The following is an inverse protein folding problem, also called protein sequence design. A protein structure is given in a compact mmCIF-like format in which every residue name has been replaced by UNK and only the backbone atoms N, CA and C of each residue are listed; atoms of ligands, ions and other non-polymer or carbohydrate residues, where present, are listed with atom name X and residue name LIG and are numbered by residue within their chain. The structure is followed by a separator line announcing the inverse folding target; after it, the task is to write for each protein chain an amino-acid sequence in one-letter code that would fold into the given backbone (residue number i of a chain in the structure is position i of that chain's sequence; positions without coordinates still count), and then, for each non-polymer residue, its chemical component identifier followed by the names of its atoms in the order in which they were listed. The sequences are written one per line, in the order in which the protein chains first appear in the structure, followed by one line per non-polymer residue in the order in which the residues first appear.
data_IF_576391220350
#
_entry.id   IF_576391220350
#
_cell.length_a   1.000
_cell.length_b   1.000
_cell.length_c   1.000
_cell.angle_alpha   90.00
_cell.angle_beta   90.00
_cell.angle_gamma   90.00
#
_symmetry.space_group_name_H-M   'P 1'
#
loop_
_entity.id
_entity.type
_entity.pdbx_description
1 polymer ?
#
# COMPACT_ATOMS: atom_id res chain seq x y z
N UNK A 1 16.15 -14.53 -11.64
CA UNK A 1 16.56 -13.25 -11.67
C UNK A 1 16.07 -12.46 -10.43
N UNK A 2 17.20 -11.39 -10.30
CA UNK A 2 17.68 -10.45 -9.19
C UNK A 2 16.40 -9.63 -9.17
N UNK A 3 15.79 -9.06 -7.88
CA UNK A 3 14.95 -8.31 -7.48
C UNK A 3 15.52 -7.20 -7.42
N UNK A 4 14.82 -6.36 -8.60
CA UNK A 4 15.39 -4.60 -8.78
C UNK A 4 14.29 -3.70 -7.98
N UNK A 5 14.75 -3.53 -7.18
CA UNK A 5 13.22 -2.56 -6.21
C UNK A 5 14.77 -0.87 -7.06
N UNK A 6 13.98 0.14 -7.87
CA UNK A 6 13.90 1.42 -7.93
C UNK A 6 14.07 2.20 -6.81
N UNK A 7 14.72 3.18 -6.96
CA UNK A 7 13.98 4.62 -6.16
C UNK A 7 12.92 4.93 -5.62
N UNK A 8 11.83 4.64 -6.66
CA UNK A 8 10.75 4.87 -6.33
C UNK A 8 10.13 3.64 -5.53
N UNK A 9 10.08 2.35 -5.86
CA UNK A 9 10.12 1.36 -5.22
C UNK A 9 10.66 0.99 -3.42
N UNK A 10 11.42 1.55 -3.10
CA UNK A 10 11.96 1.18 -2.54
C UNK A 10 11.19 2.11 -1.21
N UNK A 11 11.26 3.61 -1.92
CA UNK A 11 10.70 4.51 -1.06
C UNK A 11 8.74 4.66 -1.16
N UNK A 12 8.42 3.72 -2.19
CA UNK A 12 6.57 3.65 -2.20
C UNK A 12 6.21 2.27 -0.61
N UNK A 13 7.60 1.21 -1.09
CA UNK A 13 7.60 0.34 0.21
C UNK A 13 7.77 0.70 1.53
N UNK A 14 8.71 1.67 1.45
CA UNK A 14 8.96 2.40 2.84
C UNK A 14 7.85 3.02 3.45
N UNK A 15 7.09 3.74 2.68
CA UNK A 15 5.56 4.41 2.97
C UNK A 15 4.78 3.71 3.51
N UNK A 16 4.66 2.20 2.95
CA UNK A 16 3.49 1.94 3.11
C UNK A 16 4.40 0.74 4.46
N UNK A 17 5.40 0.55 4.69
CA UNK A 17 5.70 -0.49 5.36
C UNK A 17 5.59 -0.08 6.92
N UNK A 18 5.80 1.90 6.75
CA UNK A 18 5.96 2.85 8.19
C UNK A 18 4.07 3.49 8.27
N UNK A 19 2.91 2.94 7.27
CA UNK A 19 2.02 3.28 7.51
C UNK A 19 0.94 2.59 8.74
N UNK A 20 0.85 3.41 9.66
CA UNK A 20 -0.63 2.63 10.50
C UNK A 20 -1.44 1.88 10.41
N UNK A 21 -1.92 2.24 8.82
CA UNK A 21 -3.38 2.04 8.01
C UNK A 21 -2.95 1.69 6.94
N UNK A 22 -3.54 0.66 5.96
CA UNK A 22 -3.66 0.37 4.73
C UNK A 22 -3.43 1.71 4.02
N UNK A 23 -2.79 2.34 2.94
CA UNK A 23 -2.90 3.86 2.41
C UNK A 23 -3.68 3.08 0.67
N UNK A 24 -3.91 4.43 0.32
CA UNK A 24 -4.42 4.06 -1.65
C UNK A 24 -3.45 4.76 -1.90
N UNK A 25 -3.53 4.61 -3.63
CA UNK A 25 -2.53 5.02 -3.90
C UNK A 25 -2.17 6.51 -3.91
N UNK A 26 -3.20 7.54 -3.75
CA UNK A 26 -3.40 8.76 -3.68
C UNK A 26 -2.40 9.30 -2.63
N UNK A 27 -2.68 8.25 -1.68
CA UNK A 27 -1.79 8.94 -0.41
C UNK A 27 -0.70 8.51 -0.29
N UNK A 28 -0.23 7.24 -0.78
CA UNK A 28 1.12 7.12 -0.81
C UNK A 28 1.94 7.83 -2.05
N UNK A 29 1.40 8.55 -3.06
CA UNK A 29 1.60 9.83 -3.93
C UNK A 29 1.82 10.96 -3.31
N UNK A 30 1.64 11.22 -1.98
CA UNK A 30 1.54 12.88 -1.03
C UNK A 30 2.57 12.50 -0.12
N UNK A 31 3.05 10.75 -0.06
CA UNK A 31 3.75 11.28 1.01
C UNK A 31 5.06 10.56 0.22
N UNK A 32 5.30 10.25 -1.19
CA UNK A 32 6.52 10.11 -1.81
C UNK A 32 7.45 11.89 -1.63
N UNK A 33 8.78 11.84 -1.82
CA UNK A 33 9.28 12.74 -2.39
C UNK A 33 9.93 12.85 -3.68
N UNK A 34 9.58 11.64 -4.44
CA UNK A 34 9.85 11.35 -5.80
C UNK A 34 8.98 12.29 -6.38
N UNK A 35 7.53 12.30 -6.29
CA UNK A 35 6.41 13.56 -6.88
C UNK A 35 5.94 12.88 -8.64
N UNK A 36 6.19 11.21 -9.21
CA UNK A 36 5.88 11.05 -10.15
C UNK A 36 4.84 10.73 -10.40
N UNK A 37 4.03 10.67 -12.05
CA UNK A 37 2.85 10.65 -12.09
C UNK A 37 2.45 9.13 -11.71
N UNK A 38 0.79 9.54 -11.32
CA UNK A 38 0.08 8.44 -10.75
C UNK A 38 -0.13 7.27 -11.28
N UNK A 39 -0.19 6.93 -12.65
CA UNK A 39 0.40 6.14 -13.40
C UNK A 39 1.83 4.72 -12.88
N UNK A 40 2.43 5.86 -12.58
CA UNK A 40 3.90 5.20 -12.33
C UNK A 40 3.48 4.31 -10.96
N UNK A 41 2.43 5.34 -9.95
CA UNK A 41 3.07 4.78 -8.37
C UNK A 41 2.07 3.35 -8.76
N UNK A 42 0.93 3.25 -9.22
CA UNK A 42 0.28 1.59 -9.91
C UNK A 42 1.25 1.19 -10.15
N UNK A 43 1.86 1.36 -11.48
CA UNK A 43 3.32 0.62 -11.86
C UNK A 43 3.66 -0.13 -10.64
N UNK A 44 4.23 0.69 -9.68
CA UNK A 44 5.03 0.26 -9.19
C UNK A 44 4.59 -0.49 -7.95
N UNK A 45 3.36 0.21 -7.32
CA UNK A 45 2.50 -0.96 -6.49
C UNK A 45 2.12 -2.07 -6.89
N UNK A 46 1.95 -2.87 -8.55
CA UNK A 46 1.22 -3.59 -8.81
C UNK A 46 2.58 -4.51 -8.93
N UNK A 47 4.04 -3.79 -9.07
CA UNK A 47 5.60 -4.97 -9.08
C UNK A 47 5.22 -5.04 -7.65
N UNK A 48 5.41 -4.40 -6.72
CA UNK A 48 5.36 -5.12 -5.30
C UNK A 48 4.59 -6.11 -4.75
N UNK A 49 3.12 -5.58 -4.99
CA UNK A 49 2.13 -6.55 -4.88
C UNK A 49 2.83 -8.03 -5.89
N UNK A 50 2.74 -8.04 -6.76
CA UNK A 50 3.28 -8.93 -7.50
C UNK A 50 4.55 -9.91 -7.14
N UNK A 51 5.05 -9.42 -6.37
CA UNK A 51 6.34 -9.52 -5.71
C UNK A 51 6.35 -10.08 -4.53
N UNK A 52 4.90 -9.72 -3.37
CA UNK A 52 4.44 -10.23 -2.33
C UNK A 52 4.95 -9.46 -1.23
N UNK A 53 5.58 -8.38 -1.32
CA UNK A 53 6.18 -7.23 -0.41
C UNK A 53 5.15 -6.49 0.01
N UNK A 54 3.68 -6.11 -0.62
CA UNK A 54 3.16 -5.54 0.17
C UNK A 54 1.66 -6.30 -0.25
N UNK A 55 0.49 -5.99 0.46
CA UNK A 55 -0.48 -6.78 -0.14
C UNK A 55 -2.00 -6.18 -0.26
N UNK A 56 -2.80 -6.10 -1.02
CA UNK A 56 -4.08 -5.10 -1.00
C UNK A 56 -5.40 -5.50 -0.57
N UNK A 57 -6.50 -4.72 -0.33
CA UNK A 57 -7.82 -4.86 -0.13
C UNK A 57 -8.31 -4.16 -0.71
N UNK A 58 -9.65 -4.50 -1.73
CA UNK A 58 -10.46 -3.38 -2.48
C UNK A 58 -11.88 -2.96 -1.70
N UNK A 59 -11.91 -1.93 -1.23
CA UNK A 59 -12.94 -1.45 -0.88
C UNK A 59 -13.67 -0.38 -1.88
N UNK A 60 -15.01 -0.35 -2.04
CA UNK A 60 -16.14 0.35 -2.56
C UNK A 60 -15.14 1.42 -3.79
N UNK A 61 -14.81 0.19 -4.58
CA UNK A 61 -14.00 0.78 -5.75
C UNK A 61 -12.26 1.03 -5.53
N UNK A 62 -12.07 1.26 -4.64
CA UNK A 62 -10.41 1.89 -3.73
C UNK A 62 -9.83 0.59 -3.23
N UNK A 63 -8.26 0.76 -4.17
CA UNK A 63 -7.83 -0.04 -3.47
C UNK A 63 -6.51 0.31 -2.68
N UNK A 64 -6.61 -0.69 -1.32
CA UNK A 64 -5.43 -0.53 0.01
C UNK A 64 -4.68 -0.89 -0.19
N UNK A 65 -2.93 -0.77 0.27
CA UNK A 65 -2.10 -1.19 0.49
C UNK A 65 -1.73 -1.47 1.61
N UNK A 66 -0.81 -2.25 1.75
CA UNK A 66 -0.02 -3.04 3.59
C UNK A 66 0.96 -3.79 3.43
N UNK A 67 1.81 -3.86 4.44
CA UNK A 67 2.80 -4.68 4.63
C UNK A 67 2.97 -6.34 5.45
N UNK A 68 3.10 -7.23 5.40
CA UNK A 68 3.05 -8.30 6.69
C UNK A 68 3.35 -8.15 7.85
N UNK A 69 4.08 -7.10 8.13
CA UNK A 69 4.02 -6.36 9.61
C UNK A 69 2.72 -5.52 10.05
N UNK A 70 1.85 -5.46 9.18
CA UNK A 70 0.54 -5.13 9.85
C UNK A 70 -0.49 -6.42 10.09
N UNK A 71 0.30 -7.09 10.73
CA UNK A 71 -0.33 -8.61 11.31
C UNK A 71 -0.97 -9.41 9.94
N UNK A 72 -1.90 -10.52 10.13
CA UNK A 72 -2.66 -11.54 8.78
C UNK A 72 -3.66 -11.07 8.00
N UNK A 73 -3.36 -9.36 7.82
CA UNK A 73 -4.35 -9.00 6.80
C UNK A 73 -5.60 -8.57 7.43
N UNK A 74 -6.29 -9.17 8.63
CA UNK A 74 -7.84 -8.94 8.95
C UNK A 74 -7.86 -7.10 9.03
N UNK A 75 -8.55 -6.79 8.12
CA UNK A 75 -8.82 -5.55 8.55
C UNK A 75 -10.48 -5.07 8.52
N UNK A 76 -11.34 -4.49 9.43
CA UNK A 76 -12.30 -4.43 9.92
C UNK A 76 -12.49 -2.58 9.11
N UNK A 77 -13.80 -2.74 8.55
CA UNK A 77 -14.03 -1.13 7.14
C UNK A 77 -15.68 -1.13 7.74
N UNK A 78 -15.52 0.32 9.00
CA UNK A 78 -16.33 0.75 9.23
C UNK A 78 -17.37 1.26 7.93
N UNK A 79 -18.51 0.76 7.85
CA UNK A 79 -19.93 1.26 6.70
C UNK A 79 -19.96 2.41 6.70
N UNK A 80 -19.72 2.90 7.43
CA UNK A 80 -20.43 4.66 7.73
C UNK A 80 -19.46 5.63 7.38
N UNK A 81 -18.30 5.37 8.24
CA UNK A 81 -17.07 6.40 8.04
C UNK A 81 -16.35 6.01 6.95
N UNK A 82 -16.27 4.95 6.63
CA UNK A 82 -14.72 4.02 6.01
C UNK A 82 -13.91 3.82 6.08
N UNK A 83 -13.50 3.90 7.72
CA UNK A 83 -12.12 3.97 8.28
C UNK A 83 -12.08 2.61 8.42
N UNK A 84 -10.44 2.24 8.58
CA UNK A 84 -9.99 1.16 8.30
C UNK A 84 -9.51 0.92 9.65
N UNK A 85 -9.57 -0.33 9.91
CA UNK A 85 -8.51 -0.65 11.63
C UNK A 85 -8.18 -1.69 11.45
N UNK A 86 -6.75 -2.13 11.41
CA UNK A 86 -6.27 -3.62 11.88
C UNK A 86 -6.84 -4.43 13.00
N UNK A 87 -7.51 -5.74 12.69
CA UNK A 87 -7.75 -6.37 13.70
C UNK A 87 -6.44 -7.41 14.15
N UNK A 88 -6.49 -7.31 14.94
CA UNK A 88 -4.97 -8.12 15.35
C UNK A 88 -5.55 -9.46 16.78
N UNK A 89 -5.56 -10.71 16.00
CA UNK A 89 -6.21 -11.78 16.95
C UNK A 89 -5.72 -11.96 18.62
#
# INVERSE_FOLDING_TARGET
MKLKLTVLRKEILEVIDNAEKPLNAKIVGKRIKSEPYLSTIYRALDFLETKNLIHSVSFSGVKFYFTSKQGNGHFLVCKECREILEFRD
#
